data_IF_232173543621
#
_entry.id   IF_232173543621
#
_cell.length_a   1.000
_cell.length_b   1.000
_cell.length_c   1.000
_cell.angle_alpha   90.00
_cell.angle_beta   90.00
_cell.angle_gamma   90.00
#
_symmetry.space_group_name_H-M   'P 1'
#
loop_
_entity.id
_entity.type
_entity.pdbx_description
1 polymer ?
#
# COMPACT_ATOMS: atom_id res chain seq x y z
N UNK A 1 -5.22 15.05 13.99
CA UNK A 1 -3.80 15.09 13.97
C UNK A 1 -3.23 16.00 13.30
N UNK A 2 -1.91 16.66 13.82
CA UNK A 2 -1.29 17.54 12.89
C UNK A 2 -0.43 16.71 12.11
N UNK A 3 0.02 17.50 10.42
CA UNK A 3 0.75 16.57 9.43
C UNK A 3 2.07 16.98 10.23
N UNK A 4 2.49 17.64 11.01
CA UNK A 4 4.23 17.91 11.35
C UNK A 4 4.14 16.74 12.61
N UNK A 5 3.76 16.55 13.38
CA UNK A 5 3.55 15.00 14.75
C UNK A 5 3.74 13.93 13.57
N UNK A 6 3.09 13.22 12.19
CA UNK A 6 3.02 12.45 11.75
C UNK A 6 4.39 12.16 11.32
N UNK A 7 4.74 13.46 10.33
CA UNK A 7 5.83 13.83 10.00
C UNK A 7 7.12 13.30 11.10
N UNK A 8 7.16 13.87 12.25
CA UNK A 8 8.08 13.65 13.00
C UNK A 8 8.10 12.30 13.98
N UNK A 9 7.01 11.52 14.11
CA UNK A 9 6.70 10.20 13.73
C UNK A 9 7.69 9.64 13.31
N UNK A 10 6.71 9.34 12.02
CA UNK A 10 7.96 8.69 10.70
C UNK A 10 9.59 8.77 10.95
N UNK A 11 9.80 9.94 10.91
CA UNK A 11 11.36 10.49 11.09
C UNK A 11 11.78 10.00 12.26
N UNK A 12 11.41 9.14 13.36
CA UNK A 12 11.60 8.51 14.63
C UNK A 12 11.82 7.50 14.23
N UNK A 13 11.32 6.69 13.89
CA UNK A 13 10.98 5.21 13.49
C UNK A 13 12.20 4.74 12.73
N UNK A 14 12.30 5.95 11.58
CA UNK A 14 13.24 5.90 10.86
C UNK A 14 15.05 5.83 11.26
N UNK A 15 14.97 6.74 12.08
CA UNK A 15 16.28 6.76 12.92
C UNK A 15 16.23 5.36 13.87
N UNK A 16 15.08 5.02 14.32
CA UNK A 16 15.41 4.02 15.64
C UNK A 16 15.32 2.34 14.72
N UNK A 17 15.08 2.97 13.12
CA UNK A 17 15.42 1.51 11.88
C UNK A 17 16.86 1.64 12.06
N UNK A 18 17.51 2.93 12.14
CA UNK A 18 18.68 3.08 11.56
C UNK A 18 18.76 3.45 9.64
N UNK A 19 17.72 4.07 9.35
CA UNK A 19 17.52 4.51 7.99
C UNK A 19 17.96 5.70 7.81
N UNK A 20 18.56 5.97 6.83
CA UNK A 20 18.65 7.15 6.49
C UNK A 20 17.07 7.81 5.71
N UNK A 21 17.03 9.30 5.73
CA UNK A 21 15.93 9.77 5.40
C UNK A 21 16.26 11.36 5.11
N UNK A 22 15.55 11.72 3.65
CA UNK A 22 15.39 13.68 4.07
C UNK A 22 14.20 14.07 4.34
N UNK A 23 13.70 14.83 4.40
CA UNK A 23 12.67 16.01 5.19
C UNK A 23 12.81 16.97 3.59
N UNK A 24 11.59 16.88 3.59
CA UNK A 24 10.54 17.70 2.04
C UNK A 24 11.53 17.40 0.79
N UNK A 25 11.60 16.57 0.22
CA UNK A 25 12.17 15.77 -0.65
C UNK A 25 11.82 16.21 -2.02
N UNK A 26 12.13 17.08 -3.17
CA UNK A 26 11.44 17.31 -4.04
C UNK A 26 12.61 17.20 -5.46
N UNK A 27 11.44 16.54 -6.39
CA UNK A 27 12.47 16.88 -7.81
C UNK A 27 11.25 17.78 -8.31
N UNK A 28 12.01 17.76 -10.05
CA UNK A 28 10.87 18.45 -10.74
C UNK A 28 9.16 17.96 -11.36
N UNK A 29 9.63 16.64 -10.83
CA UNK A 29 8.00 15.55 -10.98
C UNK A 29 7.31 15.52 -9.94
N UNK A 30 8.12 15.57 -8.37
CA UNK A 30 7.25 14.91 -7.18
C UNK A 30 7.82 15.32 -6.21
N UNK A 31 7.10 15.47 -5.20
CA UNK A 31 7.77 15.92 -3.62
C UNK A 31 7.39 14.81 -2.86
N UNK A 32 7.67 14.82 -1.81
CA UNK A 32 7.56 13.98 -0.50
C UNK A 32 7.90 14.78 0.60
N UNK A 33 6.81 14.33 1.90
CA UNK A 33 7.54 14.81 2.96
C UNK A 33 8.25 14.24 3.75
N UNK A 34 8.59 13.35 3.59
CA UNK A 34 9.68 12.16 3.73
C UNK A 34 10.20 11.27 2.47
N UNK A 35 11.54 10.96 2.40
CA UNK A 35 12.06 10.41 1.35
C UNK A 35 13.11 9.53 2.46
N UNK A 36 12.81 8.40 2.54
CA UNK A 36 13.61 6.51 3.15
C UNK A 36 14.45 6.15 2.05
N UNK A 37 15.45 6.31 2.33
CA UNK A 37 16.65 5.14 1.27
C UNK A 37 17.03 4.40 2.13
N UNK A 38 16.31 3.08 1.80
CA UNK A 38 16.32 1.01 1.84
C UNK A 38 17.50 0.74 1.08
N UNK A 39 17.76 -0.20 1.44
CA UNK A 39 18.66 -0.92 0.23
C UNK A 39 19.06 -1.05 -0.89
N UNK A 40 17.97 -1.38 -1.14
CA UNK A 40 17.16 -1.80 -2.39
C UNK A 40 16.38 -0.81 -3.22
N UNK A 41 15.92 0.04 -2.82
CA UNK A 41 14.90 0.87 -3.26
C UNK A 41 14.53 2.36 -2.18
N UNK A 42 13.85 2.98 -2.80
CA UNK A 42 13.30 4.28 -1.45
C UNK A 42 11.96 4.51 -1.73
N UNK A 43 11.53 4.69 -0.80
CA UNK A 43 10.48 4.89 -0.16
C UNK A 43 9.65 6.45 0.22
N UNK A 44 8.67 7.13 -0.46
CA UNK A 44 8.53 8.27 -0.59
C UNK A 44 6.84 8.52 -0.05
N UNK A 45 7.23 9.21 1.32
CA UNK A 45 5.78 9.21 1.97
C UNK A 45 5.66 11.05 2.35
N UNK A 46 4.15 11.00 1.72
CA UNK A 46 3.78 11.96 1.61
C UNK A 46 1.87 12.32 2.71
N UNK A 47 2.36 13.05 3.68
CA UNK A 47 1.16 13.53 4.85
C UNK A 47 -0.09 14.58 4.27
N UNK A 48 -1.15 14.47 3.82
CA UNK A 48 -1.91 15.32 3.03
C UNK A 48 -3.42 14.97 3.47
N UNK A 49 -4.46 16.41 3.22
CA UNK A 49 -5.89 15.72 3.32
C UNK A 49 -6.38 15.79 2.45
N UNK A 50 -5.71 15.27 0.98
CA UNK A 50 -6.34 15.25 -0.41
C UNK A 50 -4.70 15.44 -1.00
N UNK A 51 -4.89 13.97 -1.17
CA UNK A 51 -3.68 14.13 -2.31
C UNK A 51 -4.15 14.49 -4.10
N UNK A 52 -3.06 15.01 -4.73
CA UNK A 52 -2.98 15.42 -6.34
C UNK A 52 -2.31 14.60 -6.54
N UNK A 53 -2.91 14.53 -8.22
CA UNK A 53 -1.70 13.74 -9.31
C UNK A 53 -1.25 12.20 -9.54
N UNK A 54 -1.58 11.66 -8.45
CA UNK A 54 -1.26 10.63 -7.24
C UNK A 54 -0.41 9.27 -8.72
N UNK A 55 -1.38 9.39 -9.50
CA UNK A 55 -0.84 8.62 -10.82
C UNK A 55 0.16 8.83 -11.63
N UNK A 56 0.38 10.05 -11.48
CA UNK A 56 1.43 10.90 -12.50
C UNK A 56 2.42 10.42 -11.72
N UNK A 57 2.32 10.92 -10.71
CA UNK A 57 3.80 11.05 -9.41
C UNK A 57 3.89 9.83 -9.30
N UNK A 58 3.26 8.74 -8.76
CA UNK A 58 3.44 7.52 -8.21
C UNK A 58 4.37 6.70 -9.92
N UNK A 59 3.81 7.07 -11.03
CA UNK A 59 4.40 6.76 -11.98
C UNK A 59 6.00 7.09 -12.38
N UNK A 60 5.76 8.92 -12.15
CA UNK A 60 7.94 9.25 -11.93
C UNK A 60 8.95 8.63 -10.74
N UNK A 61 7.90 8.23 -10.08
CA UNK A 61 8.29 8.06 -8.74
C UNK A 61 8.58 6.69 -9.11
N UNK A 62 7.72 5.59 -9.50
CA UNK A 62 8.35 4.24 -10.04
C UNK A 62 9.75 4.19 -11.22
N UNK A 63 9.44 5.06 -11.72
CA UNK A 63 10.90 5.27 -12.82
C UNK A 63 11.82 5.68 -12.19
N UNK A 64 12.05 5.99 -11.10
CA UNK A 64 13.00 6.48 -10.33
C UNK A 64 13.52 5.52 -9.34
N UNK A 65 12.17 4.07 -8.91
CA UNK A 65 12.80 3.14 -8.84
C UNK A 65 12.38 3.59 -6.89
N UNK A 66 11.21 4.70 -6.85
CA UNK A 66 10.97 5.12 -5.89
C UNK A 66 9.57 4.66 -5.50
N UNK A 67 9.00 3.28 -4.51
CA UNK A 67 7.75 3.57 -3.77
C UNK A 67 7.34 4.48 -3.18
N UNK A 68 6.04 5.36 -3.88
CA UNK A 68 5.13 6.02 -3.52
C UNK A 68 4.24 5.74 -2.55
N UNK A 69 3.81 6.42 -1.18
CA UNK A 69 3.26 6.36 -0.14
C UNK A 69 2.44 7.75 0.34
N UNK A 70 1.06 7.44 0.25
CA UNK A 70 0.21 8.91 0.58
C UNK A 70 -0.96 8.97 2.17
N UNK A 71 -0.56 9.11 3.62
CA UNK A 71 -1.12 9.06 4.53
C UNK A 71 -2.13 9.98 4.27
N UNK A 72 -3.45 10.11 4.40
CA UNK A 72 -4.52 10.38 4.30
C UNK A 72 -5.11 11.35 5.74
N UNK A 73 -5.01 12.46 6.09
CA UNK A 73 -5.32 13.29 7.43
C UNK A 73 -6.65 13.63 6.97
N UNK A 74 -7.28 13.43 8.22
CA UNK A 74 -9.15 13.50 8.30
C UNK A 74 -10.23 13.15 7.38
N UNK A 75 -9.92 12.35 6.34
CA UNK A 75 -10.78 11.64 5.30
C UNK A 75 -12.33 11.34 5.95
N UNK A 76 -12.94 12.58 5.76
CA UNK A 76 -14.58 13.29 5.92
C UNK A 76 -15.45 11.74 4.77
N UNK A 77 -15.59 10.49 5.40
CA UNK A 77 -16.68 10.14 4.55
C UNK A 77 -16.34 10.02 3.10
N UNK A 78 -16.25 8.31 3.11
CA UNK A 78 -16.35 7.57 1.92
C UNK A 78 -16.80 8.04 0.78
N UNK A 79 -17.07 7.59 -0.50
CA UNK A 79 -16.85 5.67 -1.05
C UNK A 79 -15.75 5.82 -2.12
N UNK A 80 -14.64 5.87 -1.90
CA UNK A 80 -13.40 5.96 -3.42
C UNK A 80 -12.31 5.93 -2.78
N UNK A 81 -11.70 5.16 -1.66
CA UNK A 81 -10.20 4.82 -1.78
C UNK A 81 -9.87 4.84 -3.40
N UNK A 82 -8.87 5.45 -3.35
CA UNK A 82 -8.50 4.97 -4.63
C UNK A 82 -7.93 3.12 -4.51
N UNK A 83 -8.83 2.41 -5.11
CA UNK A 83 -9.00 1.30 -4.81
C UNK A 83 -7.39 0.80 -5.48
N UNK A 84 -6.18 1.30 -6.51
CA UNK A 84 -5.24 0.88 -7.09
C UNK A 84 -3.92 1.69 -6.41
N UNK A 85 -3.95 2.83 -5.28
CA UNK A 85 -3.24 3.41 -5.75
C UNK A 85 -2.90 3.51 -3.85
N UNK A 86 -1.50 3.57 -3.36
CA UNK A 86 -0.97 3.62 -2.25
C UNK A 86 -1.36 4.64 -1.09
N UNK A 87 -2.60 4.56 -1.04
CA UNK A 87 -3.04 5.84 -0.38
C UNK A 87 -4.04 5.39 1.09
N UNK A 88 -3.53 5.72 2.05
CA UNK A 88 -4.06 5.00 3.18
C UNK A 88 -4.99 6.31 4.62
N UNK A 89 -5.80 6.04 4.92
CA UNK A 89 -6.45 6.85 5.80
C UNK A 89 -5.44 6.38 7.28
N UNK A 90 -4.82 7.60 8.33
CA UNK A 90 -4.42 7.56 9.18
C UNK A 90 -5.46 8.47 10.03
N UNK A 91 -5.67 7.82 11.39
CA UNK A 91 -6.77 7.84 12.50
C UNK A 91 -5.63 8.24 13.92
N UNK A 92 -6.22 9.02 14.81
CA UNK A 92 -5.77 8.88 16.01
C UNK A 92 -6.57 7.95 17.13
N UNK A 93 -6.39 6.86 17.11
CA UNK A 93 -7.31 6.02 18.29
C UNK A 93 -6.43 5.71 19.63
N UNK A 94 -6.91 6.59 20.58
CA UNK A 94 -6.58 6.28 21.88
C UNK A 94 -5.40 6.83 22.00
N UNK A 95 -4.87 8.30 20.80
CA UNK A 95 -3.62 8.79 21.44
C UNK A 95 -2.73 8.33 20.67
N UNK A 96 -2.65 7.05 19.90
CA UNK A 96 -1.81 6.72 18.90
C UNK A 96 -2.40 6.32 17.48
N UNK A 97 -0.97 6.80 16.22
CA UNK A 97 -1.42 7.02 14.78
C UNK A 97 -1.37 5.35 14.44
N UNK A 98 -2.72 5.68 13.92
CA UNK A 98 -3.02 3.90 13.62
C UNK A 98 -3.47 4.06 12.28
N UNK A 99 -2.97 3.48 10.89
CA UNK A 99 -3.06 3.38 9.36
C UNK A 99 -4.49 2.59 9.36
N UNK A 100 -5.42 2.50 8.39
CA UNK A 100 -6.09 1.90 7.89
C UNK A 100 -5.73 1.43 6.41
N UNK A 101 -5.40 0.16 6.41
CA UNK A 101 -4.81 -0.51 5.29
C UNK A 101 -6.21 -1.11 4.41
N UNK A 102 -7.36 -1.92 5.06
CA UNK A 102 -8.73 -2.50 4.49
C UNK A 102 -9.77 -2.09 5.00
N UNK A 103 -10.27 -1.28 4.67
CA UNK A 103 -11.82 -0.55 5.45
C UNK A 103 -13.32 -1.67 4.99
N UNK A 104 -12.83 -2.52 4.08
CA UNK A 104 -13.66 -3.44 3.50
C UNK A 104 -14.00 -4.95 4.01
N UNK A 105 -12.76 -5.43 4.63
CA UNK A 105 -12.58 -6.39 5.19
C UNK A 105 -13.91 -6.73 6.12
N UNK A 106 -14.46 -7.65 6.01
CA UNK A 106 -15.92 -8.15 7.30
C UNK A 106 -15.46 -8.98 8.18
N UNK A 107 -14.50 -9.46 7.87
CA UNK A 107 -14.07 -10.93 8.86
C UNK A 107 -12.28 -10.93 9.33
N UNK A 108 -12.21 -10.66 10.48
CA UNK A 108 -10.87 -11.20 11.48
C UNK A 108 -9.81 -9.85 11.07
N UNK A 109 -8.97 -9.52 11.95
CA UNK A 109 -7.85 -8.71 12.24
C UNK A 109 -8.51 -7.32 11.64
N UNK A 110 -8.63 -6.45 12.76
CA UNK A 110 -8.82 -4.78 12.29
C UNK A 110 -8.21 -4.44 11.83
N UNK A 111 -8.97 -3.83 10.07
CA UNK A 111 -7.62 -3.57 9.14
C UNK A 111 -7.05 -2.07 9.21
N UNK A 112 -6.26 -2.28 10.11
CA UNK A 112 -5.52 -1.13 10.57
C UNK A 112 -4.02 -1.86 11.26
N UNK A 113 -3.20 -1.00 11.21
CA UNK A 113 -1.79 -1.59 11.72
C UNK A 113 -1.60 0.04 12.18
N UNK A 114 -0.66 -0.29 13.82
CA UNK A 114 -0.35 1.07 13.78
C UNK A 114 0.84 1.66 13.29
N UNK A 115 1.32 2.75 13.36
CA UNK A 115 2.10 3.59 12.48
C UNK A 115 3.39 3.46 12.04
N UNK A 116 4.07 2.25 13.06
CA UNK A 116 5.01 1.67 13.37
C UNK A 116 5.21 0.58 12.65
N UNK A 117 4.34 -0.31 12.42
CA UNK A 117 3.84 -1.73 12.34
C UNK A 117 3.59 -1.91 10.40
N UNK A 118 2.95 -0.36 10.11
CA UNK A 118 2.68 0.49 8.80
C UNK A 118 4.06 0.29 7.81
N UNK A 119 4.46 1.36 8.64
CA UNK A 119 6.09 1.83 7.68
C UNK A 119 7.15 0.65 7.92
N UNK A 120 7.20 -0.70 8.48
CA UNK A 120 7.70 -1.62 8.54
C UNK A 120 7.59 -2.48 7.60
N UNK A 121 6.37 -2.73 7.64
CA UNK A 121 5.58 -3.40 6.45
C UNK A 121 5.70 -2.72 5.20
N UNK A 122 5.81 -1.77 4.81
CA UNK A 122 5.87 -0.82 3.77
C UNK A 122 7.07 -0.24 3.26
N UNK A 123 7.95 0.08 3.85
CA UNK A 123 9.69 -0.62 3.52
C UNK A 123 10.32 -1.93 3.10
N UNK A 124 9.41 -2.87 3.96
CA UNK A 124 9.80 -4.51 3.83
C UNK A 124 8.90 -4.96 2.64
N UNK A 125 8.74 -4.22 1.76
CA UNK A 125 7.71 -4.44 0.62
C UNK A 125 6.49 -5.53 0.80
N UNK A 126 6.04 -6.01 2.10
CA UNK A 126 4.78 -6.53 2.61
C UNK A 126 3.38 -5.92 2.30
N UNK A 127 3.51 -5.07 1.57
CA UNK A 127 2.50 -4.29 1.52
C UNK A 127 2.90 -3.47 -0.22
N UNK A 128 2.30 -4.23 -1.20
CA UNK A 128 2.53 -4.22 -2.58
C UNK A 128 1.35 -3.30 -3.28
N UNK A 129 0.75 -2.34 -3.99
CA UNK A 129 0.29 -1.93 -4.70
C UNK A 129 0.62 -2.18 -6.18
N UNK A 130 -0.12 -3.40 -6.77
CA UNK A 130 -0.15 -4.04 -8.01
C UNK A 130 -1.88 -4.38 -8.98
N UNK A 131 -2.30 -3.64 -9.97
CA UNK A 131 -2.92 -4.25 -10.25
C UNK A 131 -2.94 -6.13 -10.60
N UNK A 132 -1.83 -6.18 -11.00
CA UNK A 132 -1.47 -7.94 -11.01
C UNK A 132 -0.72 -8.82 -10.03
N UNK A 133 -1.53 -9.65 -9.57
CA UNK A 133 -0.87 -10.72 -8.56
C UNK A 133 0.34 -11.46 -9.43
N UNK A 134 1.03 -11.54 -8.71
CA UNK A 134 2.75 -12.50 -9.67
C UNK A 134 1.83 -13.69 -8.67
N UNK A 135 1.85 -14.38 -9.18
CA UNK A 135 1.53 -15.83 -7.89
C UNK A 135 2.21 -17.29 -8.32
N UNK A 136 3.26 -17.67 -7.63
CA UNK A 136 4.57 -18.52 -8.13
C UNK A 136 3.83 -20.06 -8.15
N UNK A 137 2.96 -20.17 -7.95
CA UNK A 137 1.93 -21.06 -8.56
C UNK A 137 0.55 -21.51 -8.55
N UNK A 138 -0.22 -21.83 -9.52
CA UNK A 138 -1.64 -22.03 -9.32
C UNK A 138 -1.79 -23.37 -10.00
N UNK A 139 -2.21 -24.71 -9.18
CA UNK A 139 -2.54 -25.51 -9.57
C UNK A 139 -3.69 -25.66 -9.60
N UNK A 140 -4.39 -25.83 -11.41
CA UNK A 140 -5.59 -26.33 -11.71
C UNK A 140 -6.17 -27.90 -11.96
N UNK A 141 -6.80 -28.38 -11.58
CA UNK A 141 -7.24 -29.72 -11.36
C UNK A 141 -8.26 -29.32 -12.71
N UNK A 142 -8.06 -30.30 -13.40
CA UNK A 142 -9.25 -30.95 -14.29
C UNK A 142 -9.78 -32.07 -14.35
N UNK A 143 -10.85 -32.50 -14.18
CA UNK A 143 -11.37 -33.90 -13.92
C UNK A 143 -12.14 -34.28 -15.46
N UNK A 144 -12.33 -35.29 -15.95
CA UNK A 144 -12.92 -36.05 -17.12
C UNK A 144 -13.73 -36.16 -16.80
N UNK A 145 -15.37 -35.25 -17.59
CA UNK A 145 -16.19 -35.91 -17.61
C UNK A 145 -16.76 -36.42 -18.75
N UNK A 146 -17.48 -37.91 -18.85
CA UNK A 146 -18.12 -38.50 -20.10
C UNK A 146 -19.72 -37.94 -20.06
N UNK A 147 -19.71 -37.58 -21.47
CA UNK A 147 -21.02 -37.00 -21.71
C UNK A 147 -21.27 -38.58 -22.13
N UNK A 148 -22.76 -38.65 -20.56
CA UNK A 148 -23.83 -39.48 -21.32
C UNK A 148 -24.45 -39.91 -22.67
N UNK A 149 -24.57 -38.89 -23.24
CA UNK A 149 -25.22 -39.06 -24.38
C UNK A 149 -24.35 -39.53 -25.89
N UNK A 150 -23.35 -38.97 -25.76
CA UNK A 150 -22.28 -39.53 -27.17
C UNK A 150 -20.62 -39.91 -26.42
N UNK A 151 -20.80 -40.14 -25.06
CA UNK A 151 -19.28 -40.89 -24.70
C UNK A 151 -18.21 -39.81 -24.83
N UNK A 152 -18.42 -38.86 -25.43
CA UNK A 152 -17.13 -37.61 -25.37
C UNK A 152 -16.38 -37.37 -24.44
N UNK A 153 -15.49 -37.30 -24.19
CA UNK A 153 -14.37 -36.65 -22.84
C UNK A 153 -14.66 -35.34 -23.21
N UNK A 154 -14.62 -34.59 -21.96
CA UNK A 154 -14.81 -32.74 -21.84
C UNK A 154 -14.18 -32.83 -20.54
N UNK A 155 -13.24 -31.97 -20.74
CA UNK A 155 -12.60 -31.45 -19.40
C UNK A 155 -13.58 -30.04 -18.60
N UNK A 156 -13.73 -30.82 -17.39
CA UNK A 156 -14.61 -29.46 -16.77
C UNK A 156 -13.66 -28.88 -15.80
N UNK A 157 -13.49 -27.53 -15.81
CA UNK A 157 -12.56 -26.67 -15.03
C UNK A 157 -13.55 -26.89 -13.52
N UNK A 158 -13.39 -26.96 -12.78
CA UNK A 158 -13.44 -26.54 -11.58
C UNK A 158 -13.02 -25.21 -11.10
N UNK A 159 -14.35 -24.01 -11.22
CA UNK A 159 -13.90 -22.87 -10.48
C UNK A 159 -14.12 -22.50 -8.76
#
# INVERSE_FOLDING_TARGET
>A
MEKELIINKIANICKDMGLHYILKAKTALWTADILIECANHKVAINVCKSPRNVEAVCKAMHEEQIHGCWLLLHASKSPGIMENKPCFKIENKAGEAVVIINPHANDYADGTLDLSEFIHAFIDDKIIFTETVTLDKVEICFYKKECYRCHRESSLLLV
#
